data_IF_201898551405
#
_entry.id   IF_201898551405
#
_cell.length_a   1.000
_cell.length_b   1.000
_cell.length_c   1.000
_cell.angle_alpha   90.00
_cell.angle_beta   90.00
_cell.angle_gamma   90.00
#
_symmetry.space_group_name_H-M   'P 1'
#
loop_
_entity.id
_entity.type
_entity.pdbx_description
1 polymer ?
#
# COMPACT_ATOMS: atom_id res chain seq x y z
N UNK A 1 6.38 14.56 -1.47
CA UNK A 1 6.07 13.09 -1.55
C UNK A 1 6.32 13.18 -3.09
N UNK A 2 7.26 12.38 -3.48
CA UNK A 2 7.56 12.06 -5.38
C UNK A 2 6.91 11.51 -5.61
N UNK A 3 6.38 12.22 -6.77
CA UNK A 3 5.66 11.10 -8.39
C UNK A 3 4.94 9.98 -8.24
N UNK A 4 6.15 8.83 -7.93
CA UNK A 4 6.07 7.76 -7.87
C UNK A 4 5.27 6.84 -6.24
N UNK A 5 5.88 7.80 -5.59
CA UNK A 5 4.91 7.68 -4.36
C UNK A 5 3.33 8.07 -4.27
N UNK A 6 2.88 8.87 -5.02
CA UNK A 6 2.03 9.55 -5.04
C UNK A 6 1.02 8.45 -5.99
N UNK A 7 1.88 7.83 -7.20
CA UNK A 7 0.86 7.27 -8.26
C UNK A 7 1.09 6.03 -7.52
N UNK A 8 2.31 5.31 -6.78
CA UNK A 8 1.55 4.07 -5.82
C UNK A 8 0.51 4.18 -4.58
N UNK A 9 0.29 5.47 -4.32
CA UNK A 9 -0.98 5.28 -3.13
C UNK A 9 -2.15 5.61 -3.59
N UNK A 10 -2.08 6.12 -5.36
CA UNK A 10 -3.34 6.12 -6.36
C UNK A 10 -3.74 5.14 -6.66
N UNK A 11 -2.40 3.31 -7.13
CA UNK A 11 -2.80 2.65 -7.24
C UNK A 11 -3.87 1.41 -6.29
N UNK A 12 -3.17 2.02 -5.34
CA UNK A 12 -3.58 1.35 -3.74
C UNK A 12 -4.83 1.23 -3.55
N UNK A 13 -5.09 3.06 -3.63
CA UNK A 13 -6.23 3.15 -3.56
C UNK A 13 -7.76 2.82 -4.44
N UNK A 14 -6.99 2.93 -5.52
CA UNK A 14 -8.14 2.31 -6.44
C UNK A 14 -8.31 0.66 -6.39
N UNK A 15 -7.86 -0.21 -5.71
CA UNK A 15 -7.72 -1.27 -5.46
C UNK A 15 -8.69 -1.60 -3.99
N UNK A 16 -8.24 -1.01 -3.35
CA UNK A 16 -9.04 -1.14 -2.03
C UNK A 16 -10.36 -0.11 -1.72
N UNK A 17 -10.15 0.80 -2.76
CA UNK A 17 -11.79 2.35 -2.18
C UNK A 17 -10.82 3.45 -1.51
N UNK A 18 -11.78 4.17 -1.66
CA UNK A 18 -10.91 5.42 -0.70
C UNK A 18 -11.73 5.27 -0.03
N UNK A 19 -12.69 4.90 0.93
CA UNK A 19 -13.32 4.55 2.54
C UNK A 19 -11.91 4.29 3.35
N UNK A 20 -11.68 2.72 2.74
CA UNK A 20 -10.55 1.98 3.17
C UNK A 20 -8.98 2.71 3.00
N UNK A 21 -9.50 3.27 2.04
CA UNK A 21 -7.95 3.76 2.16
C UNK A 21 -7.58 5.05 3.07
N UNK A 22 -8.92 6.04 3.43
CA UNK A 22 -8.81 6.87 4.13
C UNK A 22 -8.80 6.75 6.00
N UNK A 23 -9.50 5.60 5.72
CA UNK A 23 -9.15 5.13 7.61
C UNK A 23 -7.76 4.21 7.37
N UNK A 24 -7.03 3.79 6.53
CA UNK A 24 -5.69 2.98 6.49
C UNK A 24 -4.77 3.28 7.00
N UNK A 25 -3.66 2.37 7.85
CA UNK A 25 -2.42 2.59 8.34
C UNK A 25 -1.60 3.28 7.14
N UNK A 26 -1.57 3.10 5.89
CA UNK A 26 -0.95 3.48 5.09
C UNK A 26 -0.93 5.14 4.83
N UNK A 27 -1.74 5.49 5.21
CA UNK A 27 -2.00 6.69 5.06
C UNK A 27 -1.60 7.86 6.07
N UNK A 28 -1.84 7.27 7.54
CA UNK A 28 -0.81 7.65 8.56
C UNK A 28 0.38 7.66 8.26
N UNK A 29 1.14 6.99 7.99
CA UNK A 29 2.33 6.79 7.60
C UNK A 29 3.08 7.77 6.68
N UNK A 30 2.50 7.90 5.91
CA UNK A 30 2.69 8.23 4.80
C UNK A 30 2.64 10.08 5.01
N UNK A 31 1.91 10.39 5.76
CA UNK A 31 1.95 11.74 6.26
C UNK A 31 2.78 12.06 7.34
N UNK A 32 3.56 10.87 8.09
CA UNK A 32 4.59 10.99 8.54
C UNK A 32 4.01 11.09 10.34
N UNK A 33 3.10 10.67 10.15
CA UNK A 33 2.55 9.55 11.64
C UNK A 33 3.22 8.15 11.80
N UNK A 34 2.86 7.55 12.44
CA UNK A 34 2.83 6.45 13.23
C UNK A 34 1.65 5.41 13.35
N UNK A 35 1.48 4.22 12.64
CA UNK A 35 0.78 3.22 13.23
C UNK A 35 1.26 2.40 14.43
N UNK A 36 0.36 2.48 15.40
CA UNK A 36 0.30 1.62 16.67
C UNK A 36 0.61 0.28 16.30
N UNK A 37 0.17 -0.86 15.49
CA UNK A 37 0.69 -2.02 14.92
C UNK A 37 1.74 -2.20 14.17
N UNK A 38 1.83 -1.19 13.00
CA UNK A 38 2.94 -1.02 12.13
C UNK A 38 3.91 -0.04 12.23
N UNK A 39 3.73 0.69 13.60
CA UNK A 39 5.33 1.20 13.33
C UNK A 39 5.30 2.45 11.71
N UNK A 40 6.46 2.49 11.88
CA UNK A 40 6.53 3.23 10.28
C UNK A 40 6.89 2.11 9.43
N UNK A 41 6.83 1.27 9.67
CA UNK A 41 7.24 0.06 8.44
C UNK A 41 5.94 0.31 7.43
N UNK A 42 6.60 0.75 6.49
CA UNK A 42 5.87 1.62 4.95
C UNK A 42 5.67 -0.04 4.43
N UNK A 43 6.18 -1.10 4.36
CA UNK A 43 5.81 -2.80 3.85
C UNK A 43 4.80 -3.16 4.36
N UNK A 44 4.82 -3.24 6.06
CA UNK A 44 4.02 -3.48 6.67
C UNK A 44 2.52 -3.51 6.57
N UNK A 45 2.21 -1.97 6.12
CA UNK A 45 1.26 -1.65 6.05
C UNK A 45 0.37 -1.69 4.72
N UNK A 46 1.33 -1.95 3.68
CA UNK A 46 0.84 -2.45 2.41
C UNK A 46 0.36 -4.24 2.64
N UNK A 47 1.37 -4.47 3.21
CA UNK A 47 1.05 -6.48 3.01
C UNK A 47 -0.25 -6.48 4.16
N UNK A 48 -0.90 -5.24 4.85
CA UNK A 48 -2.20 -5.78 5.56
C UNK A 48 -3.06 -5.84 4.70
N UNK A 49 -3.20 -5.56 3.28
CA UNK A 49 -4.17 -5.19 2.11
C UNK A 49 -3.40 -6.64 1.30
N UNK A 50 -3.73 -7.64 2.02
CA UNK A 50 -3.08 -8.67 0.95
C UNK A 50 -4.48 -9.94 1.36
N UNK A 51 -5.56 -9.89 2.35
CA UNK A 51 -6.70 -10.70 2.68
C UNK A 51 -7.97 -10.64 1.55
N UNK A 52 -8.38 -11.32 1.01
CA UNK A 52 -9.77 -11.62 0.78
C UNK A 52 -11.10 -12.54 1.38
N UNK A 53 -11.55 -12.29 1.82
CA UNK A 53 -12.63 -12.89 2.72
C UNK A 53 -11.57 -13.72 3.52
N UNK A 54 -10.74 -13.15 4.46
CA UNK A 54 -9.94 -13.49 6.08
C UNK A 54 -9.24 -14.45 5.60
N UNK A 55 -8.73 -14.57 3.77
CA UNK A 55 -7.90 -15.81 3.35
C UNK A 55 -6.64 -14.86 2.94
N UNK A 56 -5.84 -15.27 2.84
CA UNK A 56 -4.09 -14.17 1.93
C UNK A 56 -4.79 -14.84 0.49
N UNK A 57 -4.34 -13.96 -0.45
CA UNK A 57 -4.30 -14.04 -1.56
C UNK A 57 -3.19 -13.68 -2.77
N UNK A 58 -2.67 -14.39 -2.85
CA UNK A 58 -1.23 -14.52 -3.72
C UNK A 58 -1.24 -13.44 -4.76
N UNK A 59 -2.06 -13.31 -5.32
CA UNK A 59 -2.24 -12.23 -6.66
C UNK A 59 -2.08 -10.74 -6.02
N UNK A 60 -2.87 -10.23 -4.80
CA UNK A 60 -2.96 -9.67 -3.95
C UNK A 60 -1.70 -9.05 -3.31
N UNK A 61 -0.88 -10.33 -3.00
CA UNK A 61 0.26 -9.90 -2.27
C UNK A 61 1.63 -9.89 -3.58
N UNK A 62 1.42 -9.92 -4.50
CA UNK A 62 1.81 -9.71 -5.75
C UNK A 62 2.18 -8.21 -5.76
N UNK A 63 0.70 -7.81 -6.32
CA UNK A 63 0.56 -6.60 -6.20
C UNK A 63 0.77 -5.38 -5.37
N UNK A 64 0.64 -5.85 -4.33
CA UNK A 64 1.27 -4.98 -2.95
C UNK A 64 2.68 -5.10 -3.42
N UNK A 65 3.60 -5.83 -3.59
CA UNK A 65 4.74 -5.66 -3.99
C UNK A 65 4.88 -5.09 -5.34
N UNK A 66 4.31 -5.00 -6.01
CA UNK A 66 4.44 -3.74 -6.91
C UNK A 66 4.05 -2.35 -6.73
N UNK A 67 3.14 -2.77 -6.22
CA UNK A 67 2.86 -1.01 -5.60
C UNK A 67 4.18 -0.52 -4.94
N UNK A 68 4.59 -1.59 -3.86
CA UNK A 68 5.76 -1.16 -3.21
C UNK A 68 7.23 -0.57 -4.04
N UNK A 69 7.51 -1.37 -4.97
CA UNK A 69 8.56 -1.29 -6.02
C UNK A 69 8.16 -0.07 -6.65
N UNK A 70 7.21 0.51 -7.07
CA UNK A 70 6.65 1.93 -7.75
C UNK A 70 6.73 3.38 -6.44
N UNK A 71 6.57 2.75 -5.28
CA UNK A 71 6.42 3.45 -4.27
C UNK A 71 8.13 3.90 -3.98
N UNK A 72 8.66 2.57 -3.48
CA UNK A 72 10.08 2.71 -2.88
C UNK A 72 11.33 3.48 -4.59
N UNK A 73 10.75 2.53 -5.94
CA UNK A 73 12.30 2.79 -6.67
C UNK A 73 11.51 3.54 -7.68
N UNK A 74 10.75 3.61 -8.12
CA UNK A 74 9.56 4.26 -8.76
C UNK A 74 9.87 3.48 -10.12
N UNK A 75 9.74 2.15 -10.15
CA UNK A 75 9.85 0.81 -11.46
C UNK A 75 8.31 0.99 -11.60
N UNK A 76 8.07 1.12 -12.98
CA UNK A 76 6.60 0.80 -13.44
C UNK A 76 7.09 -0.67 -13.85
N UNK A 77 6.75 -1.80 -14.01
CA UNK A 77 6.50 -2.97 -14.07
C UNK A 77 5.24 -4.05 -14.47
N UNK A 78 4.76 -4.46 -15.41
CA UNK A 78 3.80 -5.33 -15.35
C UNK A 78 3.80 -6.28 -14.64
N UNK A 79 2.65 -6.53 -13.92
CA UNK A 79 2.08 -7.55 -13.11
C UNK A 79 1.54 -8.74 -14.23
#
# INVERSE_FOLDING_TARGET
>A
MLQNQYDALVLLCYNIGVGNFKSSSVLTIVNGGSSQEYGSDIKAVWLAWIYSQGIENDSLKNRRNYELNVYNQGVYKKW
#
